data_IF_565823815041
#
_entry.id   IF_565823815041
#
_cell.length_a   1.000
_cell.length_b   1.000
_cell.length_c   1.000
_cell.angle_alpha   90.00
_cell.angle_beta   90.00
_cell.angle_gamma   90.00
#
_symmetry.space_group_name_H-M   'P 1'
#
loop_
_entity.id
_entity.type
_entity.pdbx_description
1 polymer ?
#
# COMPACT_ATOMS: atom_id res chain seq x y z
N UNK A 1 15.71 18.13 15.67
CA UNK A 1 14.21 18.49 14.64
C UNK A 1 13.58 17.28 13.72
N UNK A 2 12.78 17.06 13.95
CA UNK A 2 11.94 15.78 13.49
C UNK A 2 10.56 16.54 12.70
N UNK A 3 11.07 17.05 11.38
CA UNK A 3 10.21 17.62 10.42
C UNK A 3 9.24 16.34 10.27
N UNK A 4 7.59 16.60 10.16
CA UNK A 4 6.73 15.55 9.71
C UNK A 4 6.51 16.53 8.25
N UNK A 5 6.71 16.12 6.53
CA UNK A 5 5.36 17.01 5.83
C UNK A 5 4.75 15.65 5.69
N UNK A 6 3.59 16.46 5.72
CA UNK A 6 1.86 16.15 5.24
C UNK A 6 1.53 15.88 3.78
N UNK A 7 1.64 14.86 3.25
CA UNK A 7 0.59 14.94 2.10
C UNK A 7 -0.48 14.28 2.25
N UNK A 8 -1.50 15.07 2.14
CA UNK A 8 -3.16 15.17 2.07
C UNK A 8 -3.58 14.49 0.87
N UNK A 9 -4.72 13.96 0.65
CA UNK A 9 -5.05 13.72 -0.54
C UNK A 9 -6.60 14.24 -0.50
N UNK A 10 -6.91 15.22 -0.87
CA UNK A 10 -8.68 15.65 -1.12
C UNK A 10 -9.88 14.64 -2.05
N UNK A 11 -9.14 13.81 -2.51
CA UNK A 11 -9.88 12.56 -3.83
C UNK A 11 -9.72 11.55 -2.97
N UNK A 12 -9.06 11.13 -2.35
CA UNK A 12 -8.70 9.34 -2.46
C UNK A 12 -8.25 9.21 -0.47
N UNK A 13 -8.38 8.25 0.07
CA UNK A 13 -8.17 7.80 1.56
C UNK A 13 -6.86 7.39 1.54
N UNK A 14 -5.72 8.48 1.39
CA UNK A 14 -4.42 8.35 0.93
C UNK A 14 -3.69 9.50 2.26
N UNK A 15 -3.16 9.17 2.67
CA UNK A 15 -2.12 10.08 3.56
C UNK A 15 -0.50 9.78 3.60
N UNK A 16 0.13 10.11 3.12
CA UNK A 16 1.99 10.23 3.12
C UNK A 16 2.35 11.09 4.47
N UNK A 17 3.57 10.65 4.94
CA UNK A 17 4.54 11.67 5.76
C UNK A 17 5.55 10.76 5.84
N UNK A 18 6.25 11.62 6.04
CA UNK A 18 8.16 11.66 6.12
C UNK A 18 8.28 11.12 7.76
N UNK A 19 9.21 10.54 7.71
CA UNK A 19 9.84 10.24 8.79
C UNK A 19 11.62 10.40 9.35
N UNK A 20 12.39 10.68 9.95
CA UNK A 20 13.65 10.83 9.81
C UNK A 20 13.95 9.92 11.01
N UNK A 21 14.83 9.08 10.62
CA UNK A 21 15.65 7.45 11.50
C UNK A 21 17.10 8.20 11.55
N UNK A 22 17.39 7.74 12.93
CA UNK A 22 19.12 7.81 12.97
C UNK A 22 19.48 6.99 12.47
N UNK A 23 18.87 5.81 11.99
CA UNK A 23 19.97 4.76 11.19
C UNK A 23 20.02 5.03 9.49
N UNK A 24 18.97 5.82 9.07
CA UNK A 24 18.99 6.26 7.15
C UNK A 24 19.71 7.76 6.97
N UNK A 25 20.29 8.10 5.97
CA UNK A 25 20.51 8.91 5.75
C UNK A 25 19.41 9.97 4.94
N UNK A 26 18.60 9.13 4.95
CA UNK A 26 17.33 9.88 3.91
C UNK A 26 15.60 9.21 4.80
N UNK A 27 14.91 10.72 4.96
CA UNK A 27 14.38 10.06 5.86
C UNK A 27 12.72 8.68 4.66
N UNK A 28 12.44 8.09 5.72
CA UNK A 28 11.56 7.08 5.51
C UNK A 28 10.10 7.60 4.79
N UNK A 29 9.66 7.28 4.23
CA UNK A 29 8.27 7.91 3.63
C UNK A 29 7.19 6.76 3.99
N UNK A 30 6.09 7.04 4.47
CA UNK A 30 5.22 6.26 5.10
C UNK A 30 4.02 6.72 4.25
N UNK A 31 3.31 6.28 3.57
CA UNK A 31 1.88 5.67 3.05
C UNK A 31 0.95 4.76 3.78
N UNK A 32 -0.23 5.45 3.98
CA UNK A 32 -1.47 4.86 4.29
C UNK A 32 -2.09 5.25 3.64
N UNK A 33 -3.09 4.13 3.38
CA UNK A 33 -4.48 3.98 2.47
C UNK A 33 -5.72 3.11 2.42
N UNK A 34 -6.91 3.82 2.86
CA UNK A 34 -7.79 3.13 2.75
C UNK A 34 -8.63 3.02 1.74
N UNK A 35 -8.93 1.92 0.97
CA UNK A 35 -9.99 1.81 0.28
C UNK A 35 -11.24 0.97 0.51
N UNK A 36 -12.40 1.79 0.45
CA UNK A 36 -13.79 1.24 0.91
C UNK A 36 -14.77 -0.06 -0.38
N UNK A 37 -15.40 -0.39 -0.04
CA UNK A 37 -15.31 -1.65 -0.59
C UNK A 37 -16.49 -1.39 -1.66
N UNK A 38 -17.37 -0.17 -1.26
CA UNK A 38 -18.23 -0.21 -2.36
C UNK A 38 -17.44 1.38 -3.56
N UNK A 39 -15.89 1.52 -3.85
CA UNK A 39 -15.54 2.79 -4.37
C UNK A 39 -15.57 2.10 -5.55
N UNK A 40 -15.73 3.22 -6.64
CA UNK A 40 -15.85 3.16 -8.26
C UNK A 40 -13.54 2.64 -8.77
N UNK A 41 -14.22 2.60 -9.98
CA UNK A 41 -12.67 2.77 -10.71
C UNK A 41 -11.73 4.10 -10.84
N UNK A 42 -12.42 5.04 -10.82
CA UNK A 42 -12.20 6.20 -11.02
C UNK A 42 -11.09 6.40 -9.48
N UNK A 43 -11.79 6.40 -8.37
CA UNK A 43 -11.60 6.28 -7.03
C UNK A 43 -9.94 5.49 -6.95
N UNK A 44 -10.37 4.10 -7.33
CA UNK A 44 -9.15 3.12 -7.36
C UNK A 44 -7.85 3.76 -8.50
N UNK A 45 -8.29 4.53 -8.94
CA UNK A 45 -7.53 5.26 -10.22
C UNK A 45 -6.37 6.16 -9.25
N UNK A 46 -7.60 7.29 -8.94
CA UNK A 46 -6.79 8.52 -8.36
C UNK A 46 -6.07 7.49 -6.98
N UNK A 47 -6.46 7.23 -6.57
CA UNK A 47 -5.46 6.29 -5.02
C UNK A 47 -4.02 5.64 -5.54
N UNK A 48 -4.78 4.90 -6.29
CA UNK A 48 -3.23 4.67 -8.09
C UNK A 48 -2.16 5.51 -8.05
N UNK A 49 -2.74 6.20 -8.67
CA UNK A 49 -2.43 7.98 -9.47
C UNK A 49 -1.38 8.49 -8.05
N UNK A 50 -2.03 8.67 -6.93
CA UNK A 50 -1.44 9.01 -5.88
C UNK A 50 -0.46 8.62 -5.34
N UNK A 51 0.02 6.84 -5.36
CA UNK A 51 0.81 5.92 -5.16
C UNK A 51 1.98 6.06 -5.86
N UNK A 52 1.82 6.32 -6.96
CA UNK A 52 2.69 7.02 -8.22
C UNK A 52 3.89 7.90 -7.63
N UNK A 53 2.73 9.14 -8.07
CA UNK A 53 2.98 10.61 -7.71
C UNK A 53 4.01 10.83 -6.69
N UNK A 54 3.66 9.92 -5.12
CA UNK A 54 4.38 9.78 -3.92
C UNK A 54 6.10 8.87 -4.27
N UNK A 55 5.50 8.11 -5.53
CA UNK A 55 6.76 7.51 -5.54
C UNK A 55 8.01 7.93 -6.66
N UNK A 56 7.29 8.57 -7.56
CA UNK A 56 7.92 9.94 -8.40
C UNK A 56 8.56 11.12 -7.79
N UNK A 57 8.37 11.50 -7.13
CA UNK A 57 8.66 12.04 -6.09
C UNK A 57 9.71 11.74 -5.35
N UNK A 58 9.75 10.50 -4.42
CA UNK A 58 10.71 10.34 -3.42
C UNK A 58 11.54 9.14 -3.89
N UNK A 59 11.93 9.02 -5.63
CA UNK A 59 12.52 7.92 -6.27
C UNK A 59 13.95 7.20 -5.55
N UNK A 60 14.61 8.09 -4.71
CA UNK A 60 15.82 7.41 -3.64
C UNK A 60 15.25 6.98 -2.20
N UNK A 61 14.06 7.27 -2.03
CA UNK A 61 14.11 7.20 -0.34
C UNK A 61 13.24 5.57 -0.31
N UNK A 62 13.23 5.00 0.88
CA UNK A 62 12.57 4.08 1.39
C UNK A 62 11.11 4.16 1.47
N UNK A 63 10.22 3.63 0.80
CA UNK A 63 8.54 3.77 1.30
C UNK A 63 8.18 2.67 1.33
N UNK A 64 7.16 2.65 2.35
CA UNK A 64 6.26 1.89 3.38
C UNK A 64 5.21 2.43 2.70
N UNK A 65 4.00 1.38 2.27
CA UNK A 65 2.60 1.44 1.99
C UNK A 65 1.60 0.54 2.68
N UNK A 66 0.77 0.95 3.27
CA UNK A 66 -0.14 0.08 4.01
C UNK A 66 -1.38 0.11 4.43
N UNK A 67 -2.17 -0.68 4.78
CA UNK A 67 -3.60 -0.06 5.24
C UNK A 67 -4.95 -1.33 4.49
N UNK A 68 -5.59 -0.97 4.59
CA UNK A 68 -7.02 -1.84 4.23
C UNK A 68 -6.99 -1.76 2.58
N UNK A 69 -7.05 -2.30 1.68
CA UNK A 69 -7.25 -2.43 0.22
C UNK A 69 -8.50 -2.57 -0.08
N UNK A 70 -9.32 -4.02 0.76
CA UNK A 70 -10.42 -4.42 0.71
C UNK A 70 -10.62 -4.96 -1.08
N UNK A 71 -9.26 -5.56 -1.23
CA UNK A 71 -9.73 -6.32 -2.92
C UNK A 71 -9.56 -8.13 -2.37
N UNK A 72 -10.55 -8.38 -2.13
CA UNK A 72 -10.36 -9.95 -1.73
C UNK A 72 -10.33 -10.80 -3.37
N UNK A 73 -10.30 -10.37 -4.53
CA UNK A 73 -9.94 -11.06 -5.31
C UNK A 73 -8.54 -10.83 -5.84
N UNK A 74 -8.02 -10.64 -4.86
CA UNK A 74 -6.35 -10.24 -5.11
C UNK A 74 -5.72 -11.52 -4.45
N UNK A 75 -5.13 -12.51 -5.10
CA UNK A 75 -4.23 -13.04 -4.28
C UNK A 75 -2.38 -12.28 -4.26
N UNK A 76 -2.38 -11.37 -3.14
CA UNK A 76 -1.34 -10.50 -3.56
C UNK A 76 0.24 -11.49 -3.39
N UNK A 77 0.30 -12.26 -2.90
CA UNK A 77 1.38 -13.35 -3.09
C UNK A 77 1.68 -13.85 -4.57
N UNK A 78 0.89 -14.17 -5.28
CA UNK A 78 1.23 -13.83 -6.97
C UNK A 78 0.45 -12.96 -7.39
N UNK A 79 0.11 -12.16 -7.24
CA UNK A 79 -0.19 -10.54 -7.86
C UNK A 79 -1.67 -11.27 -9.05
N UNK A 80 -1.68 -12.31 -8.84
CA UNK A 80 -3.49 -13.07 -9.44
C UNK A 80 -4.67 -12.32 -9.21
N UNK A 81 -5.81 -12.15 -10.04
CA UNK A 81 -7.04 -12.32 -9.66
C UNK A 81 -7.41 -13.77 -9.46
N UNK A 82 -8.32 -13.80 -8.20
CA UNK A 82 -8.35 -15.25 -8.00
C UNK A 82 -10.07 -15.03 -7.99
N UNK A 83 -10.69 -14.09 -7.71
CA UNK A 83 -12.32 -13.63 -7.76
C UNK A 83 -13.16 -12.54 -9.25
N UNK A 84 -14.02 -12.11 -8.38
CA UNK A 84 -14.79 -11.47 -9.27
C UNK A 84 -16.13 -10.16 -8.46
N UNK A 85 -16.06 -10.27 -7.47
CA UNK A 85 -16.26 -9.16 -6.75
C UNK A 85 -16.08 -7.92 -6.87
N UNK A 86 -15.27 -7.56 -7.71
CA UNK A 86 -15.03 -6.71 -8.16
C UNK A 86 -14.27 -6.02 -9.75
N UNK A 87 -14.48 -5.23 -10.48
CA UNK A 87 -14.39 -5.09 -11.88
C UNK A 87 -12.53 -5.42 -12.43
N UNK A 88 -12.21 -6.29 -13.12
CA UNK A 88 -10.97 -6.97 -13.44
C UNK A 88 -10.33 -5.33 -13.44
N UNK A 89 -10.48 -4.58 -14.17
CA UNK A 89 -9.93 -3.44 -14.29
C UNK A 89 -9.10 -2.54 -12.51
N UNK A 90 -10.27 -2.45 -11.53
CA UNK A 90 -9.68 -2.43 -10.34
C UNK A 90 -8.93 -2.82 -9.44
N UNK A 91 -8.92 -4.41 -9.73
CA UNK A 91 -7.84 -5.10 -9.18
C UNK A 91 -6.76 -5.13 -9.94
N UNK A 92 -6.52 -5.11 -11.36
CA UNK A 92 -5.24 -4.58 -12.46
C UNK A 92 -4.91 -3.39 -11.78
N UNK A 93 -5.44 -2.55 -12.00
CA UNK A 93 -4.87 -1.00 -11.76
C UNK A 93 -4.21 -0.99 -10.31
N UNK A 94 -4.51 -1.71 -9.45
CA UNK A 94 -4.26 -1.73 -8.15
C UNK A 94 -2.72 -2.82 -8.01
N UNK A 95 -2.64 -4.14 -8.58
CA UNK A 95 -1.57 -4.98 -9.23
C UNK A 95 -0.81 -4.19 -9.87
N UNK A 96 -0.61 -3.38 -10.76
CA UNK A 96 -0.08 -3.21 -11.79
C UNK A 96 0.43 -1.56 -11.01
N UNK A 97 -0.36 -0.43 -9.83
CA UNK A 97 0.59 0.21 -9.03
C UNK A 97 1.72 -0.34 -8.56
N UNK A 98 1.65 -1.64 -7.79
CA UNK A 98 2.24 -2.06 -6.99
C UNK A 98 3.42 -2.59 -7.94
N UNK A 99 3.15 -2.59 -9.22
CA UNK A 99 4.58 -3.44 -9.97
C UNK A 99 5.31 -2.45 -10.66
N UNK A 100 4.36 -0.80 -11.18
CA UNK A 100 5.31 0.37 -11.32
C UNK A 100 5.78 0.81 -10.53
N UNK A 101 5.49 0.50 -9.22
CA UNK A 101 6.27 1.57 -8.21
C UNK A 101 7.45 1.16 -7.34
N UNK A 102 7.97 -0.40 -8.34
CA UNK A 102 8.92 -1.38 -7.30
C UNK A 102 8.56 -1.91 -5.89
N UNK A 103 7.41 -1.66 -5.69
CA UNK A 103 6.98 -2.27 -4.43
C UNK A 103 6.96 -3.71 -4.68
N UNK A 104 7.02 -4.15 -3.22
CA UNK A 104 6.75 -6.12 -3.08
C UNK A 104 5.99 -5.88 -2.22
N UNK A 105 4.65 -6.34 -2.30
CA UNK A 105 3.71 -6.59 -0.92
C UNK A 105 4.06 -8.20 0.05
N UNK A 106 3.90 -7.59 0.81
CA UNK A 106 4.66 -8.89 2.05
C UNK A 106 3.52 -9.42 3.10
N UNK A 107 2.10 -9.43 2.97
CA UNK A 107 1.78 -9.74 3.90
C UNK A 107 1.12 -10.90 3.32
N UNK A 108 1.93 -12.13 4.17
CA UNK A 108 1.54 -13.40 2.98
C UNK A 108 0.39 -14.11 3.57
N UNK A 109 -0.26 -13.71 4.51
CA UNK A 109 -1.19 -13.98 5.74
C UNK A 109 -2.53 -13.59 5.80
N UNK A 110 -3.95 -14.23 6.13
CA UNK A 110 -5.33 -13.45 6.32
C UNK A 110 -5.08 -12.49 7.51
N UNK A 111 -6.00 -11.33 6.85
CA UNK A 111 -6.17 -10.32 7.94
C UNK A 111 -7.61 -10.21 8.25
N UNK A 112 -8.45 -10.74 6.97
CA UNK A 112 -9.72 -10.98 7.46
C UNK A 112 -10.52 -12.04 6.94
N UNK A 113 -10.62 -12.84 8.10
CA UNK A 113 -11.31 -14.34 7.62
C UNK A 113 -10.16 -14.98 7.03
N UNK A 114 -10.64 -15.63 6.05
CA UNK A 114 -9.40 -16.60 4.98
C UNK A 114 -8.79 -15.95 3.98
N UNK A 115 -8.70 -14.06 4.29
CA UNK A 115 -8.34 -13.43 3.19
C UNK A 115 -7.27 -12.23 3.32
N UNK A 116 -6.00 -11.95 2.45
CA UNK A 116 -6.02 -11.14 2.83
C UNK A 116 -6.45 -9.63 2.47
N UNK A 117 -6.68 -8.83 3.10
CA UNK A 117 -7.01 -7.25 2.38
C UNK A 117 -6.24 -6.04 3.23
N UNK A 118 -5.72 -5.98 4.35
CA UNK A 118 -4.86 -4.94 4.65
C UNK A 118 -3.04 -5.72 3.76
N UNK A 119 -2.65 -4.61 3.21
CA UNK A 119 -1.49 -4.44 2.33
C UNK A 119 -0.21 -4.05 3.42
N UNK A 120 0.74 -4.43 3.52
CA UNK A 120 2.14 -3.66 3.72
C UNK A 120 3.30 -3.77 2.22
N UNK A 121 3.69 -2.65 1.67
CA UNK A 121 4.09 -3.00 0.72
C UNK A 121 5.12 -1.96 0.76
N UNK A 122 6.50 -2.60 0.26
CA UNK A 122 7.48 -1.65 0.04
C UNK A 122 8.64 -1.75 -1.15
N UNK A 123 9.38 -0.66 -2.05
CA UNK A 123 10.51 -0.51 -2.26
C UNK A 123 11.72 -1.15 -1.84
N UNK A 124 11.54 -1.70 -0.83
CA UNK A 124 12.95 -2.04 -0.70
C UNK A 124 12.86 -3.22 0.50
N UNK A 125 12.60 -4.58 -0.14
CA UNK A 125 12.52 -6.16 0.44
C UNK A 125 13.26 -6.04 2.02
N UNK A 126 14.81 -6.08 1.55
CA UNK A 126 15.74 -5.97 2.73
C UNK A 126 15.96 -5.78 3.93
N UNK A 127 15.02 -4.24 4.27
CA UNK A 127 14.61 -3.76 5.48
C UNK A 127 14.26 -4.94 6.03
N UNK A 128 12.95 -5.25 5.87
CA UNK A 128 11.90 -6.10 6.32
C UNK A 128 12.25 -7.37 6.89
N UNK A 129 12.73 -7.58 8.00
CA UNK A 129 13.09 -9.07 8.55
C UNK A 129 12.24 -9.61 8.69
N UNK A 130 10.64 -9.30 8.78
CA UNK A 130 9.45 -10.08 9.39
C UNK A 130 8.06 -9.71 9.44
N UNK A 131 7.07 -10.18 9.01
CA UNK A 131 5.69 -9.69 8.80
C UNK A 131 4.70 -10.61 9.53
N UNK A 132 4.33 -10.35 10.54
CA UNK A 132 3.40 -10.73 11.42
C UNK A 132 2.31 -10.27 11.88
N UNK A 133 1.06 -11.26 11.76
CA UNK A 133 -0.30 -11.02 12.11
C UNK A 133 -0.06 -10.33 13.74
N UNK A 134 -0.75 -9.45 14.17
CA UNK A 134 -0.85 -9.12 15.70
C UNK A 134 -2.38 -10.00 16.05
N UNK A 135 -2.54 -10.63 17.68
CA UNK A 135 -3.85 -10.91 17.97
C UNK A 135 -4.59 -9.96 17.97
N UNK A 136 -6.09 -9.75 17.67
CA UNK A 136 -6.76 -9.07 18.20
C UNK A 136 -6.60 -8.73 19.45
N UNK A 137 -7.01 -7.50 19.90
CA UNK A 137 -7.12 -7.07 21.30
C UNK A 137 -8.42 -7.88 22.01
N UNK A 138 -8.29 -8.66 22.72
CA UNK A 138 -9.08 -9.26 23.35
C UNK A 138 -10.48 -8.56 23.93
#
# INVERSE_FOLDING_TARGET
MEGTETLNSSTSEFIAASFNTSSTKKPIIMGCLYRPTDKTFDYTSNLCQEIRILHSQNRYNIIWIGGDANLSDVAWTSNTIIGYQYSIHINETFINTIIDTANEQIVSFPTRNEIALDIFCTNRLTIVKRCLPMPGLK
#
